data_IF_365250441267
#
_entry.id   IF_365250441267
#
_cell.length_a   1.000
_cell.length_b   1.000
_cell.length_c   1.000
_cell.angle_alpha   90.00
_cell.angle_beta   90.00
_cell.angle_gamma   90.00
#
_symmetry.space_group_name_H-M   'P 1'
#
loop_
_entity.id
_entity.type
_entity.pdbx_description
1 polymer ?
#
# COMPACT_ATOMS: atom_id res chain seq x y z
N UNK A 1 1.43 62.16 42.40
CA UNK A 1 0.80 63.20 43.49
C UNK A 1 -0.09 61.43 43.98
N UNK A 2 0.40 60.89 44.58
CA UNK A 2 -0.09 60.47 46.10
C UNK A 2 -1.20 59.49 45.52
N UNK A 3 -0.89 58.02 46.21
CA UNK A 3 -0.97 56.87 47.27
C UNK A 3 -1.95 56.64 47.74
N UNK A 4 -1.92 55.40 48.33
CA UNK A 4 -2.74 54.93 49.57
C UNK A 4 -3.63 53.73 49.31
N UNK A 5 -3.45 52.85 49.63
CA UNK A 5 -3.64 51.91 50.75
C UNK A 5 -5.13 51.62 51.59
N UNK A 6 -5.13 50.48 52.11
CA UNK A 6 -5.10 49.15 52.59
C UNK A 6 -5.94 48.48 52.20
N UNK A 7 -6.01 46.93 52.29
CA UNK A 7 -5.98 46.64 53.83
C UNK A 7 -7.15 45.76 54.45
N UNK A 8 -7.66 44.07 54.42
CA UNK A 8 -7.63 43.36 55.17
C UNK A 8 -9.70 42.91 54.89
N UNK A 9 -9.46 41.16 54.74
CA UNK A 9 -9.11 40.46 55.65
C UNK A 9 -10.09 39.17 55.61
N UNK A 10 -9.67 38.15 55.28
CA UNK A 10 -9.93 36.83 55.70
C UNK A 10 -10.98 36.47 55.74
N UNK A 11 -10.90 34.89 55.55
CA UNK A 11 -11.46 33.79 56.18
C UNK A 11 -12.72 33.04 55.82
N UNK A 12 -12.10 32.11 55.06
CA UNK A 12 -12.90 30.44 54.94
C UNK A 12 -14.44 30.26 54.71
N UNK A 13 -14.90 29.99 53.88
CA UNK A 13 -15.17 27.93 53.72
C UNK A 13 -15.29 27.46 52.70
N UNK A 14 -14.91 26.27 52.81
CA UNK A 14 -15.48 25.44 51.56
C UNK A 14 -16.51 25.13 51.05
N UNK A 15 -16.97 24.88 49.85
CA UNK A 15 -17.82 24.09 49.08
C UNK A 15 -17.02 23.42 47.80
N UNK A 16 -17.55 22.11 47.69
CA UNK A 16 -16.73 21.09 46.85
C UNK A 16 -18.11 21.45 45.36
N UNK A 17 -17.71 21.80 44.21
CA UNK A 17 -18.48 21.46 43.04
C UNK A 17 -17.84 21.04 42.06
N UNK A 18 -17.78 19.13 42.05
CA UNK A 18 -17.63 18.68 40.54
C UNK A 18 -18.07 19.26 39.52
N UNK A 19 -17.18 19.51 38.53
CA UNK A 19 -17.19 20.30 37.60
C UNK A 19 -16.63 19.20 36.38
N UNK A 20 -17.31 18.24 35.93
CA UNK A 20 -17.16 17.18 35.01
C UNK A 20 -16.76 18.04 33.45
N UNK A 21 -15.46 18.42 33.33
CA UNK A 21 -14.56 18.88 31.90
C UNK A 21 -14.47 17.44 31.09
N UNK A 22 -15.91 17.58 30.33
CA UNK A 22 -15.85 16.64 29.30
C UNK A 22 -14.56 17.25 28.31
N UNK A 23 -13.28 16.26 28.37
CA UNK A 23 -12.46 16.27 27.22
C UNK A 23 -12.92 15.44 26.15
N UNK A 24 -13.37 15.59 25.41
CA UNK A 24 -13.29 14.76 23.95
C UNK A 24 -12.11 14.94 23.46
N UNK A 25 -11.71 13.72 23.43
CA UNK A 25 -10.60 13.21 23.23
C UNK A 25 -10.84 12.65 21.38
N UNK A 26 -10.62 13.18 20.58
CA UNK A 26 -10.68 13.17 19.52
C UNK A 26 -9.63 11.73 19.00
N UNK A 27 -9.98 10.26 19.11
CA UNK A 27 -9.13 9.85 19.13
C UNK A 27 -8.58 9.73 17.37
N UNK A 28 -7.53 9.41 17.31
CA UNK A 28 -6.78 9.28 15.38
C UNK A 28 -7.38 8.22 15.43
N UNK A 29 -7.90 8.06 13.70
CA UNK A 29 -8.12 7.11 13.24
C UNK A 29 -7.21 6.42 12.64
N UNK A 30 -7.21 5.26 13.58
CA UNK A 30 -6.33 4.07 13.19
C UNK A 30 -6.73 3.35 12.31
N UNK A 31 -6.02 3.54 11.16
CA UNK A 31 -5.66 2.21 10.06
C UNK A 31 -6.07 0.87 10.52
N UNK A 32 -6.65 0.43 11.09
CA UNK A 32 -6.53 -0.79 11.54
C UNK A 32 -6.15 -1.97 10.54
N UNK A 33 -5.30 -2.08 10.48
CA UNK A 33 -4.51 -3.56 9.99
C UNK A 33 -5.26 -4.46 10.43
N UNK A 34 -5.36 -5.51 9.42
CA UNK A 34 -5.99 -6.98 9.54
C UNK A 34 -5.25 -7.64 10.77
N UNK A 35 -5.99 -8.11 11.83
CA UNK A 35 -5.52 -8.49 13.16
C UNK A 35 -4.27 -9.69 12.64
N UNK A 36 -3.53 -9.75 12.96
CA UNK A 36 -1.88 -10.40 13.44
C UNK A 36 -2.49 -11.66 13.25
N UNK A 37 -2.71 -12.82 12.89
CA UNK A 37 -2.07 -14.47 13.01
C UNK A 37 -1.52 -14.59 14.45
N UNK A 38 -2.24 -15.49 15.68
CA UNK A 38 -1.63 -16.06 16.41
C UNK A 38 -0.20 -16.76 16.12
N UNK A 39 0.81 -16.82 16.91
CA UNK A 39 2.13 -17.42 16.55
C UNK A 39 1.59 -19.46 16.88
N UNK A 40 1.69 -20.32 15.80
CA UNK A 40 1.60 -21.49 15.98
C UNK A 40 3.02 -22.25 16.71
N UNK A 41 2.31 -22.86 18.05
CA UNK A 41 4.09 -22.92 17.92
C UNK A 41 4.24 -24.12 17.60
N UNK A 42 6.05 -24.35 17.91
CA UNK A 42 6.69 -25.07 17.35
C UNK A 42 6.54 -26.90 17.82
N UNK A 43 6.38 -27.63 17.18
CA UNK A 43 6.59 -28.96 17.89
C UNK A 43 7.33 -29.89 17.05
N UNK A 44 8.26 -30.24 16.95
CA UNK A 44 8.84 -31.68 17.14
C UNK A 44 9.02 -32.01 15.94
N UNK A 45 9.66 -32.82 15.24
CA UNK A 45 10.47 -33.64 14.22
C UNK A 45 9.81 -34.87 14.45
N UNK A 46 9.10 -35.57 13.54
CA UNK A 46 8.80 -37.34 13.50
C UNK A 46 8.10 -37.33 13.24
N UNK A 47 7.03 -37.25 11.92
CA UNK A 47 6.42 -37.96 10.97
C UNK A 47 6.57 -38.08 9.83
N UNK A 48 7.63 -38.55 8.96
CA UNK A 48 7.41 -38.09 7.38
C UNK A 48 6.97 -38.96 6.33
N UNK A 49 6.32 -40.13 6.92
CA UNK A 49 5.65 -41.22 6.13
C UNK A 49 4.32 -41.11 5.89
N UNK A 50 3.28 -40.02 6.74
CA UNK A 50 1.49 -39.75 6.50
C UNK A 50 1.06 -38.77 5.93
N UNK A 51 1.91 -38.00 5.29
CA UNK A 51 1.81 -36.44 5.21
C UNK A 51 1.60 -36.30 3.76
N UNK A 52 1.66 -37.22 2.77
CA UNK A 52 1.18 -36.91 1.70
C UNK A 52 -0.08 -35.95 1.31
N UNK A 53 -1.56 -36.98 2.18
CA UNK A 53 -2.91 -36.48 2.13
C UNK A 53 -3.32 -35.53 3.38
N UNK A 54 -2.17 -35.23 4.21
CA UNK A 54 -3.00 -34.43 5.24
C UNK A 54 -2.50 -32.59 5.12
N UNK A 55 -1.79 -33.29 4.36
CA UNK A 55 -0.65 -31.45 3.69
C UNK A 55 -1.77 -30.70 2.87
N UNK A 56 -2.39 -31.32 2.17
CA UNK A 56 -3.43 -30.85 0.77
C UNK A 56 -4.69 -30.44 1.46
N UNK A 57 -5.09 -31.48 3.02
CA UNK A 57 -6.08 -31.23 3.71
C UNK A 57 -5.56 -29.77 4.66
N UNK A 58 -4.66 -30.19 5.27
CA UNK A 58 -4.34 -29.37 6.31
C UNK A 58 -4.03 -27.32 5.43
N UNK A 59 -3.55 -27.67 4.24
CA UNK A 59 -3.20 -26.66 3.51
C UNK A 59 -4.43 -26.00 2.66
N UNK A 60 -5.79 -26.42 2.77
CA UNK A 60 -7.16 -26.24 2.38
C UNK A 60 -8.16 -25.64 3.63
N UNK A 61 -7.76 -25.81 4.79
CA UNK A 61 -8.15 -25.70 6.02
C UNK A 61 -7.30 -23.76 6.58
N UNK A 62 -6.30 -23.91 6.41
CA UNK A 62 -5.89 -22.88 6.59
C UNK A 62 -5.77 -21.48 5.40
N UNK A 63 -5.99 -22.33 4.08
CA UNK A 63 -6.73 -21.25 3.20
C UNK A 63 -8.15 -20.53 3.62
N UNK A 64 -9.17 -21.78 3.83
CA UNK A 64 -10.08 -21.38 4.11
C UNK A 64 -10.37 -20.37 5.71
N UNK A 65 -9.42 -20.61 6.70
CA UNK A 65 -9.56 -19.88 7.67
C UNK A 65 -8.80 -18.47 7.10
N UNK A 66 -7.77 -18.43 6.25
CA UNK A 66 -7.50 -16.76 5.79
C UNK A 66 -8.10 -16.08 5.21
N UNK A 67 -9.37 -16.91 4.44
CA UNK A 67 -9.97 -16.08 3.40
C UNK A 67 -11.48 -15.75 4.12
N UNK A 68 -11.94 -17.17 5.24
CA UNK A 68 -12.88 -16.04 6.24
C UNK A 68 -12.59 -14.81 7.23
N UNK A 69 -10.62 -15.11 7.61
CA UNK A 69 -10.51 -13.52 8.57
C UNK A 69 -10.57 -12.56 7.73
N UNK A 70 -9.97 -12.73 6.20
CA UNK A 70 -9.79 -11.66 4.99
C UNK A 70 -11.70 -10.85 4.99
N UNK A 71 -12.47 -11.54 4.88
CA UNK A 71 -14.07 -11.76 4.24
C UNK A 71 -14.38 -10.70 6.21
N UNK A 72 -14.00 -11.16 7.41
CA UNK A 72 -14.51 -10.66 8.41
C UNK A 72 -13.94 -9.64 8.45
N UNK A 73 -12.61 -9.24 8.31
CA UNK A 73 -12.06 -7.82 8.19
C UNK A 73 -12.48 -6.58 6.89
N UNK A 74 -12.59 -7.05 5.86
CA UNK A 74 -13.60 -6.64 4.84
C UNK A 74 -15.00 -6.26 5.30
N UNK A 75 -15.48 -7.03 6.15
CA UNK A 75 -17.42 -6.70 6.75
C UNK A 75 -16.58 -5.63 7.72
N UNK A 76 -16.00 -5.99 8.30
CA UNK A 76 -15.28 -4.51 9.82
C UNK A 76 -15.04 -3.12 9.08
N UNK A 77 -14.30 -2.89 8.22
CA UNK A 77 -14.51 -2.27 7.17
C UNK A 77 -15.64 -1.34 6.93
N UNK A 78 -16.70 -2.38 6.20
CA UNK A 78 -17.84 -1.63 5.72
C UNK A 78 -18.53 -1.42 6.93
N UNK A 79 -18.68 -2.01 7.85
CA UNK A 79 -19.51 -1.65 9.40
C UNK A 79 -18.94 -0.31 9.96
N UNK A 80 -17.55 0.08 10.23
CA UNK A 80 -16.97 1.14 10.48
C UNK A 80 -17.26 2.52 9.88
N UNK A 81 -17.65 2.06 7.89
CA UNK A 81 -17.61 3.12 6.64
C UNK A 81 -18.55 2.81 6.41
N UNK A 82 -19.76 2.61 6.58
CA UNK A 82 -20.72 1.87 5.69
C UNK A 82 -21.18 3.25 4.30
N UNK A 83 -21.19 4.34 4.71
CA UNK A 83 -21.21 5.10 3.42
C UNK A 83 -20.50 5.42 2.62
N UNK A 84 -19.07 4.72 3.11
CA UNK A 84 -17.64 5.60 2.04
C UNK A 84 -17.58 3.89 1.67
N UNK A 85 -17.46 2.73 2.05
CA UNK A 85 -16.91 1.05 1.71
C UNK A 85 -18.35 0.20 1.49
N UNK A 86 -18.21 -0.36 0.43
CA UNK A 86 -19.29 -1.21 -0.23
C UNK A 86 -18.51 -2.74 -0.52
N UNK A 87 -18.50 -4.20 -0.10
CA UNK A 87 -18.10 -4.90 -1.14
C UNK A 87 -18.43 -5.03 -2.46
N UNK A 88 -17.50 -5.43 -2.77
CA UNK A 88 -17.89 -5.42 -4.58
C UNK A 88 -18.31 -7.13 -5.06
N UNK A 89 -19.08 -7.56 -6.29
CA UNK A 89 -19.58 -8.71 -6.47
C UNK A 89 -18.85 -10.15 -6.04
N UNK A 90 -17.28 -9.72 -5.82
CA UNK A 90 -15.78 -10.51 -5.46
C UNK A 90 -15.53 -10.66 -3.86
N UNK A 91 -16.46 -9.69 -2.92
CA UNK A 91 -15.72 -10.02 -1.61
C UNK A 91 -14.94 -8.67 -0.90
N UNK A 92 -14.41 -7.76 -1.78
CA UNK A 92 -13.13 -6.95 -1.86
C UNK A 92 -14.06 -5.88 -1.50
N UNK A 93 -13.21 -4.93 -0.41
CA UNK A 93 -13.84 -3.45 -0.06
C UNK A 93 -13.95 -2.72 -1.33
N UNK A 94 -14.41 -1.84 -1.89
CA UNK A 94 -14.80 -1.14 -2.95
C UNK A 94 -15.41 0.44 -2.43
N UNK A 95 -15.18 1.35 -3.13
CA UNK A 95 -16.20 2.88 -2.80
C UNK A 95 -17.46 2.45 -3.01
N UNK A 96 -17.99 2.72 -1.80
CA UNK A 96 -19.81 2.59 -1.77
C UNK A 96 -20.21 3.12 -2.91
N UNK A 97 -21.00 2.44 -3.65
CA UNK A 97 -21.80 3.18 -4.44
C UNK A 97 -21.27 3.95 -5.95
N UNK A 98 -19.80 3.36 -5.98
CA UNK A 98 -19.54 3.85 -7.34
C UNK A 98 -18.87 3.09 -8.39
N UNK A 99 -18.77 3.19 -9.77
CA UNK A 99 -18.42 1.66 -10.55
C UNK A 99 -17.12 2.96 -11.86
N UNK A 100 -16.53 2.03 -12.24
CA UNK A 100 -15.00 2.82 -13.06
C UNK A 100 -16.00 2.07 -14.30
N UNK A 101 -15.98 2.68 -15.00
CA UNK A 101 -16.41 2.43 -16.62
C UNK A 101 -14.73 2.99 -17.66
N UNK A 102 -14.16 1.79 -18.03
CA UNK A 102 -13.14 1.73 -18.96
C UNK A 102 -13.52 2.61 -20.34
N UNK A 103 -12.87 3.22 -21.17
CA UNK A 103 -12.88 4.11 -22.35
C UNK A 103 -14.42 4.28 -22.48
N UNK A 104 -15.73 5.15 -21.69
CA UNK A 104 -16.71 5.20 -22.23
C UNK A 104 -17.15 6.03 -23.12
N UNK A 105 -17.78 5.94 -24.04
CA UNK A 105 -18.77 6.61 -25.20
C UNK A 105 -19.72 8.02 -24.17
N UNK A 106 -19.72 8.85 -25.45
CA UNK A 106 -21.18 9.86 -24.56
C UNK A 106 -22.32 9.36 -24.34
N UNK A 107 -22.51 8.71 -25.50
CA UNK A 107 -23.67 7.42 -25.71
C UNK A 107 -23.92 6.67 -24.36
N UNK A 108 -23.04 6.34 -24.03
CA UNK A 108 -23.06 5.07 -22.78
C UNK A 108 -22.96 6.37 -21.40
N UNK A 109 -22.74 7.35 -21.48
CA UNK A 109 -22.55 8.43 -20.22
C UNK A 109 -23.67 9.03 -20.01
N UNK A 110 -24.70 9.60 -21.20
CA UNK A 110 -25.83 10.04 -21.47
C UNK A 110 -26.83 8.70 -21.03
N UNK A 111 -26.92 7.94 -21.63
CA UNK A 111 -27.78 6.54 -21.59
C UNK A 111 -27.52 6.19 -19.67
N UNK A 112 -26.56 6.11 -19.04
CA UNK A 112 -26.11 6.00 -17.38
C UNK A 112 -26.54 7.08 -17.02
N UNK A 113 -26.61 8.56 -17.16
CA UNK A 113 -27.44 9.48 -16.82
C UNK A 113 -28.70 9.30 -16.72
N UNK A 114 -29.66 9.47 -17.62
CA UNK A 114 -30.89 8.48 -18.18
C UNK A 114 -31.41 8.27 -17.24
N UNK A 115 -30.25 6.72 -16.30
CA UNK A 115 -30.77 5.87 -15.71
C UNK A 115 -30.07 6.43 -14.02
N UNK A 116 -30.24 7.70 -14.00
CA UNK A 116 -29.83 8.22 -12.58
C UNK A 116 -28.32 7.91 -12.27
N UNK A 117 -27.91 7.35 -12.29
CA UNK A 117 -26.18 7.77 -12.79
C UNK A 117 -25.66 8.87 -12.48
N UNK A 118 -24.78 9.32 -11.66
CA UNK A 118 -24.35 10.60 -11.80
C UNK A 118 -22.79 10.51 -11.65
N UNK A 119 -22.12 10.77 -13.28
CA UNK A 119 -20.91 10.94 -13.45
C UNK A 119 -20.31 12.13 -12.68
N UNK A 120 -18.91 11.55 -11.84
CA UNK A 120 -18.54 11.94 -10.64
C UNK A 120 -16.69 12.74 -11.19
N UNK A 121 -16.01 11.86 -12.45
CA UNK A 121 -15.68 12.01 -13.27
C UNK A 121 -15.17 11.36 -14.27
N UNK A 122 -14.14 11.85 -15.52
CA UNK A 122 -13.68 11.80 -16.67
C UNK A 122 -12.45 11.60 -16.91
N UNK A 123 -11.86 10.76 -16.96
CA UNK A 123 -10.29 11.14 -17.06
C UNK A 123 -9.56 10.38 -18.10
N UNK A 124 -8.13 10.89 -18.49
CA UNK A 124 -7.39 9.63 -19.14
C UNK A 124 -5.86 9.65 -18.52
N UNK A 125 -5.70 8.34 -18.53
CA UNK A 125 -3.94 8.23 -17.67
C UNK A 125 -3.50 7.55 -18.81
N UNK A 126 -2.14 8.04 -19.39
CA UNK A 126 -1.52 7.03 -20.19
C UNK A 126 -2.07 6.85 -21.81
N UNK A 127 -3.67 7.97 -21.45
CA UNK A 127 -4.13 7.12 -22.76
C UNK A 127 -5.53 6.19 -22.97
N UNK A 128 -5.24 5.89 -21.37
CA UNK A 128 -6.25 4.81 -20.95
C UNK A 128 -7.91 5.73 -20.53
N UNK A 129 -9.00 5.82 -20.94
CA UNK A 129 -9.58 6.37 -20.24
C UNK A 129 -10.34 6.18 -19.23
N UNK A 130 -11.16 6.46 -18.70
CA UNK A 130 -12.21 6.25 -17.52
C UNK A 130 -13.33 7.01 -17.29
N UNK A 131 -14.41 6.27 -16.85
CA UNK A 131 -15.24 7.26 -15.96
C UNK A 131 -15.80 6.67 -14.49
N UNK A 132 -15.65 7.78 -13.51
CA UNK A 132 -16.52 7.25 -12.24
C UNK A 132 -17.60 7.47 -12.37
N UNK A 133 -18.77 6.95 -12.06
CA UNK A 133 -20.07 6.72 -12.02
C UNK A 133 -20.44 6.46 -10.59
N UNK A 134 -21.04 7.67 -10.22
CA UNK A 134 -22.45 6.81 -8.79
C UNK A 134 -23.23 6.69 -8.79
N UNK A 135 -23.61 5.55 -8.62
CA UNK A 135 -24.92 4.60 -8.86
C UNK A 135 -26.03 5.72 -7.82
N UNK A 136 -27.63 5.79 -8.49
CA UNK A 136 -28.79 5.83 -7.84
C UNK A 136 -28.87 4.94 -6.45
N UNK A 137 -29.35 5.83 -5.04
CA UNK A 137 -29.40 5.73 -3.71
C UNK A 137 -30.04 4.00 -4.05
N UNK A 138 -29.51 3.08 -3.47
CA UNK A 138 -30.01 1.45 -2.89
C UNK A 138 -29.88 0.91 -3.87
N UNK A 139 -29.07 1.01 -4.87
CA UNK A 139 -28.07 0.23 -5.75
C UNK A 139 -26.62 -0.65 -5.05
N UNK A 140 -26.24 -1.79 -5.05
CA UNK A 140 -25.47 -2.24 -4.54
C UNK A 140 -24.62 -2.48 -5.90
N UNK A 141 -23.42 -2.52 -5.30
CA UNK A 141 -22.05 -2.76 -6.60
C UNK A 141 -22.25 -3.38 -7.82
N UNK A 142 -22.88 -5.25 -7.71
CA UNK A 142 -23.06 -5.84 -8.62
C UNK A 142 -24.72 -5.67 -9.53
N UNK A 143 -25.33 -4.94 -8.61
CA UNK A 143 -26.40 -4.35 -9.78
C UNK A 143 -26.49 -2.78 -10.53
N UNK A 144 -25.53 -2.20 -9.87
CA UNK A 144 -24.35 -0.89 -10.84
C UNK A 144 -23.68 -1.37 -11.86
N UNK A 145 -22.99 -2.34 -11.26
CA UNK A 145 -21.68 -3.09 -12.71
C UNK A 145 -22.82 -3.86 -13.47
N UNK A 146 -23.73 -4.63 -13.30
CA UNK A 146 -24.86 -5.39 -14.44
C UNK A 146 -25.34 -4.34 -15.26
N UNK A 147 -26.12 -3.00 -14.79
CA UNK A 147 -26.63 -2.38 -14.89
C UNK A 147 -26.22 -1.31 -16.21
N UNK A 148 -24.58 -1.34 -15.85
CA UNK A 148 -23.80 -0.38 -16.78
C UNK A 148 -23.60 -1.16 -18.01
N UNK A 149 -22.63 -2.48 -17.66
CA UNK A 149 -23.08 -3.14 -18.90
C UNK A 149 -23.51 -3.05 -19.56
N UNK A 150 -25.36 -3.94 -19.43
CA UNK A 150 -26.19 -3.28 -20.05
C UNK A 150 -26.45 -2.41 -21.16
N UNK A 151 -25.91 -1.37 -20.66
CA UNK A 151 -26.01 -0.01 -21.64
C UNK A 151 -24.94 -0.05 -22.83
N UNK A 152 -23.93 -1.42 -23.02
CA UNK A 152 -22.60 -1.48 -24.10
C UNK A 152 -21.32 -0.81 -23.16
N UNK A 153 -21.42 -1.12 -21.71
CA UNK A 153 -19.77 -1.18 -21.34
C UNK A 153 -19.01 -1.70 -21.44
N UNK A 154 -18.00 -1.97 -21.90
CA UNK A 154 -17.09 -3.06 -22.13
C UNK A 154 -16.39 -3.51 -21.27
N UNK A 155 -16.02 -2.63 -20.19
CA UNK A 155 -15.23 -2.90 -19.14
C UNK A 155 -15.52 -2.21 -17.93
N UNK A 156 -16.26 -2.95 -16.86
CA UNK A 156 -17.19 -2.03 -15.61
C UNK A 156 -16.39 -2.92 -14.57
N UNK A 157 -16.27 -2.30 -13.61
CA UNK A 157 -15.57 -2.73 -12.29
C UNK A 157 -16.02 -1.86 -11.00
N UNK A 158 -15.94 -2.54 -9.80
CA UNK A 158 -15.55 -1.39 -8.72
C UNK A 158 -14.75 -0.58 -8.46
N UNK A 159 -14.45 0.35 -7.79
CA UNK A 159 -13.43 1.13 -7.46
C UNK A 159 -12.99 0.35 -5.88
N UNK A 160 -11.95 -0.27 -6.23
CA UNK A 160 -11.91 -1.65 -5.11
C UNK A 160 -10.64 -1.14 -4.53
N UNK A 161 -10.35 -0.84 -3.57
CA UNK A 161 -9.47 -0.85 -2.19
C UNK A 161 -8.25 -1.62 -2.20
N UNK A 162 -7.22 -0.68 -2.32
CA UNK A 162 -5.52 -1.46 -1.98
C UNK A 162 -5.08 -0.96 -0.75
N UNK A 163 -4.72 -2.10 0.27
CA UNK A 163 -4.27 -1.58 1.68
C UNK A 163 -2.82 -1.48 1.75
N UNK A 164 -2.45 -0.90 3.08
CA UNK A 164 -0.87 -0.90 3.18
C UNK A 164 -0.42 -2.22 3.53
N UNK A 165 0.73 -3.16 2.86
CA UNK A 165 1.30 -4.43 3.43
C UNK A 165 2.41 -4.08 4.57
N UNK A 166 1.71 -4.00 5.98
CA UNK A 166 2.78 -3.55 6.93
C UNK A 166 2.29 -2.87 7.96
N UNK A 167 3.05 -2.74 9.58
CA UNK A 167 2.39 -2.05 10.19
C UNK A 167 3.22 -1.47 10.99
N UNK A 168 3.13 -0.12 10.63
CA UNK A 168 3.79 0.89 11.45
C UNK A 168 2.88 1.72 13.19
N UNK A 169 3.65 1.68 13.57
CA UNK A 169 3.07 2.80 14.85
C UNK A 169 4.04 3.79 15.72
N UNK A 170 3.11 5.19 14.94
CA UNK A 170 3.58 6.84 15.53
C UNK A 170 3.41 7.68 14.64
N UNK A 171 3.82 9.03 14.59
CA UNK A 171 3.75 10.03 14.11
C UNK A 171 5.37 10.35 13.36
N UNK A 172 5.02 11.60 11.95
CA UNK A 172 6.34 11.55 10.86
C UNK A 172 7.09 12.01 11.09
N UNK A 173 8.40 11.96 11.12
CA UNK A 173 9.93 13.16 10.66
C UNK A 173 9.98 12.88 8.98
N UNK A 174 10.55 14.17 8.84
CA UNK A 174 11.58 14.16 6.99
C UNK A 174 12.35 13.35 6.83
N UNK A 175 11.71 12.73 5.41
CA UNK A 175 13.01 12.36 4.98
C UNK A 175 14.11 13.15 4.73
N UNK A 176 15.07 13.03 4.61
CA UNK A 176 16.36 14.45 4.36
C UNK A 176 16.57 14.44 2.64
N UNK A 177 16.58 16.06 2.03
CA UNK A 177 16.91 16.53 0.90
C UNK A 177 17.73 15.79 0.48
N UNK A 178 17.79 15.01 -0.84
CA UNK A 178 18.62 14.59 -1.85
C UNK A 178 19.01 15.15 -2.50
N UNK A 179 20.22 14.80 -3.81
CA UNK A 179 20.55 15.52 -5.04
C UNK A 179 20.71 14.27 -5.97
N UNK A 180 20.07 12.91 -5.53
CA UNK A 180 20.01 11.47 -6.24
C UNK A 180 19.03 11.33 -6.81
N UNK A 181 18.45 10.33 -7.92
CA UNK A 181 17.80 9.74 -8.79
C UNK A 181 16.36 10.12 -7.70
N UNK A 182 15.65 10.12 -8.64
CA UNK A 182 14.05 10.48 -8.04
C UNK A 182 13.45 8.87 -8.36
N UNK A 183 12.90 8.84 -6.83
CA UNK A 183 12.35 6.98 -6.64
C UNK A 183 11.06 7.67 -6.26
N UNK A 184 9.72 6.97 -7.02
CA UNK A 184 8.79 7.33 -6.59
C UNK A 184 8.13 6.20 -5.50
N UNK A 185 7.07 6.68 -4.72
CA UNK A 185 6.33 6.21 -3.56
C UNK A 185 5.13 6.13 -3.71
N UNK A 186 4.32 5.07 -4.16
CA UNK A 186 2.96 5.03 -4.46
C UNK A 186 1.94 4.84 -2.77
N UNK A 187 1.76 5.45 -1.72
CA UNK A 187 1.58 5.18 -0.73
C UNK A 187 0.65 5.91 -0.02
N UNK A 188 0.16 5.97 1.46
CA UNK A 188 0.23 7.29 2.20
C UNK A 188 1.55 8.34 1.75
N UNK A 189 1.09 9.75 2.09
CA UNK A 189 2.24 11.38 2.02
C UNK A 189 3.43 10.71 2.68
N UNK A 190 4.80 11.02 1.79
CA UNK A 190 5.81 11.10 2.79
C UNK A 190 5.97 12.86 3.01
N UNK A 191 6.42 12.84 4.45
CA UNK A 191 7.14 14.21 4.76
C UNK A 191 8.44 14.34 4.41
N UNK A 192 8.88 15.29 3.63
CA UNK A 192 10.06 15.78 2.95
C UNK A 192 10.48 15.19 1.73
N UNK A 193 9.59 14.79 1.13
CA UNK A 193 9.36 14.46 -0.26
C UNK A 193 9.97 15.73 -1.20
N UNK A 194 10.37 15.39 -2.11
CA UNK A 194 11.63 16.29 -3.11
C UNK A 194 9.72 16.72 -4.21
N UNK A 195 9.06 15.81 -4.74
CA UNK A 195 7.56 15.83 -4.94
C UNK A 195 6.77 15.68 -3.77
N UNK A 196 5.28 16.19 -4.28
CA UNK A 196 4.66 15.28 -3.82
C UNK A 196 2.61 16.10 -4.29
N UNK A 197 2.56 14.88 -4.67
CA UNK A 197 1.01 14.57 -4.84
C UNK A 197 0.26 14.38 -4.39
N UNK A 198 -1.66 14.76 -4.18
CA UNK A 198 -2.69 13.75 -3.60
C UNK A 198 -3.54 13.14 -4.56
N UNK A 199 -3.65 12.70 -4.50
CA UNK A 199 -4.92 11.45 -5.16
C UNK A 199 -6.66 11.30 -4.36
N UNK A 200 -6.35 11.20 -3.23
CA UNK A 200 -7.52 11.07 -2.51
C UNK A 200 -7.78 12.26 -1.63
N UNK A 201 -8.92 12.58 -1.05
CA UNK A 201 -9.60 13.66 0.00
C UNK A 201 -8.77 13.75 1.21
N UNK A 202 -8.30 14.96 1.44
CA UNK A 202 -7.08 15.31 2.09
C UNK A 202 -5.84 14.96 2.51
N UNK A 203 -5.78 14.39 0.55
CA UNK A 203 -4.15 14.28 0.00
C UNK A 203 -3.53 15.67 -0.33
N UNK A 204 -2.52 15.54 -0.65
CA UNK A 204 -1.20 15.19 0.19
C UNK A 204 -1.28 15.16 1.83
N UNK A 205 -0.83 13.93 2.80
CA UNK A 205 -1.02 14.27 4.23
C UNK A 205 0.12 13.44 4.41
N UNK A 206 1.28 13.62 5.18
CA UNK A 206 2.48 12.81 5.40
C UNK A 206 1.71 11.77 6.19
N UNK A 207 2.00 10.31 5.64
CA UNK A 207 1.77 9.23 6.57
C UNK A 207 2.89 8.30 6.84
N UNK A 208 2.82 7.90 8.26
CA UNK A 208 3.92 6.67 9.11
C UNK A 208 4.49 5.88 7.85
N UNK A 209 3.33 5.04 7.29
CA UNK A 209 3.72 4.11 6.46
C UNK A 209 4.42 4.66 5.05
N UNK A 210 4.05 5.58 4.26
CA UNK A 210 4.59 5.91 3.23
C UNK A 210 5.94 6.75 3.61
N UNK A 211 6.41 6.80 4.65
CA UNK A 211 7.04 8.04 5.69
C UNK A 211 8.39 6.58 5.39
N UNK A 212 8.22 5.50 6.36
CA UNK A 212 8.89 4.91 6.40
C UNK A 212 9.61 3.94 5.61
N UNK A 213 8.49 3.53 4.46
CA UNK A 213 8.88 3.09 3.17
C UNK A 213 9.86 4.08 2.47
N UNK A 214 9.23 5.19 2.35
CA UNK A 214 10.58 6.38 1.73
C UNK A 214 11.87 6.50 3.01
N UNK A 215 12.07 6.38 3.78
CA UNK A 215 13.14 6.39 5.12
C UNK A 215 14.06 4.89 4.34
N UNK A 216 13.78 3.71 4.00
CA UNK A 216 14.40 3.09 3.42
C UNK A 216 14.63 2.96 1.80
N UNK A 217 14.36 3.79 1.34
CA UNK A 217 14.77 4.41 0.10
C UNK A 217 15.91 5.03 0.32
N UNK A 218 15.81 6.33 0.81
CA UNK A 218 16.63 7.55 0.80
C UNK A 218 17.44 7.65 1.78
N UNK A 219 17.17 7.36 3.01
CA UNK A 219 17.67 6.95 4.33
C UNK A 219 16.84 8.29 5.11
N UNK A 220 17.33 8.60 6.85
CA UNK A 220 16.75 9.44 7.67
C UNK A 220 17.18 9.01 8.62
N UNK A 221 17.93 9.78 9.34
CA UNK A 221 18.51 10.19 10.55
C UNK A 221 19.09 8.97 10.79
N UNK A 222 19.54 7.78 11.47
CA UNK A 222 20.33 7.34 11.71
C UNK A 222 19.41 5.67 10.84
N UNK A 223 18.71 5.56 10.29
CA UNK A 223 18.02 4.82 9.24
C UNK A 223 19.02 5.00 7.73
N UNK A 224 19.62 3.83 7.79
CA UNK A 224 20.62 3.86 6.30
C UNK A 224 20.42 4.10 4.96
N UNK A 225 18.72 3.51 4.60
CA UNK A 225 18.15 3.42 3.15
C UNK A 225 19.17 2.56 2.40
N UNK A 226 18.85 2.29 1.16
CA UNK A 226 19.09 1.59 -0.20
C UNK A 226 19.98 2.14 -0.84
N UNK A 227 19.49 3.36 -0.76
CA UNK A 227 20.37 4.59 -1.98
C UNK A 227 20.45 5.48 -1.07
N UNK A 228 21.21 5.93 -0.75
CA UNK A 228 21.28 7.00 0.49
C UNK A 228 21.33 8.74 -0.77
N UNK A 229 20.70 9.65 0.01
CA UNK A 229 20.27 10.87 -0.83
C UNK A 229 19.59 10.69 -2.35
N UNK A 230 18.93 9.39 -2.68
CA UNK A 230 17.72 9.60 -3.68
C UNK A 230 16.50 10.69 -2.97
N UNK A 231 15.79 11.09 -4.34
CA UNK A 231 15.14 12.06 -3.88
C UNK A 231 13.74 11.47 -4.19
N UNK A 232 12.56 11.51 -3.30
CA UNK A 232 11.23 11.10 -3.86
C UNK A 232 10.04 11.83 -4.14
N UNK A 233 9.66 11.03 -4.91
CA UNK A 233 8.28 11.34 -5.57
C UNK A 233 7.28 10.68 -4.57
N UNK A 234 6.48 11.79 -4.26
CA UNK A 234 5.58 11.21 -3.40
C UNK A 234 3.83 11.02 -3.48
N UNK A 235 3.13 10.44 -4.02
CA UNK A 235 1.94 10.04 -4.65
C UNK A 235 1.25 9.33 -3.20
N UNK A 236 0.40 10.68 -2.54
CA UNK A 236 -0.53 10.40 -1.68
C UNK A 236 -2.08 9.69 -1.78
N UNK A 237 -2.18 8.24 -2.44
CA UNK A 237 -3.18 7.66 -2.32
C UNK A 237 -4.57 7.36 -1.50
N UNK A 238 -4.40 7.93 -0.24
CA UNK A 238 -5.32 7.98 1.06
C UNK A 238 -5.50 9.15 1.68
N UNK A 239 -4.74 10.00 1.69
CA UNK A 239 -4.92 11.21 2.45
C UNK A 239 -6.12 11.13 3.65
N UNK A 240 -6.96 11.79 3.89
CA UNK A 240 -7.85 11.45 4.91
C UNK A 240 -9.53 10.84 4.62
N UNK A 241 -8.70 9.99 3.51
CA UNK A 241 -10.58 9.19 3.29
C UNK A 241 -10.72 7.71 3.72
N UNK A 242 -11.42 7.34 4.57
CA UNK A 242 -11.23 5.67 4.72
C UNK A 242 -11.60 4.85 3.24
N UNK A 243 -12.33 5.11 2.12
CA UNK A 243 -12.21 4.55 1.01
C UNK A 243 -10.57 5.30 0.06
N UNK A 244 -9.49 5.45 0.71
CA UNK A 244 -8.76 5.44 0.24
C UNK A 244 -7.62 4.13 -0.03
N UNK A 245 -6.41 4.72 -1.31
CA UNK A 245 -5.96 3.71 -1.65
C UNK A 245 -6.26 3.03 -2.98
N UNK A 246 -7.83 3.50 -3.46
CA UNK A 246 -8.39 3.14 -4.46
C UNK A 246 -7.92 3.16 -5.81
N UNK A 247 -8.43 1.76 -6.81
CA UNK A 247 -7.76 1.72 -8.04
C UNK A 247 -7.85 2.99 -8.99
N UNK A 248 -8.40 3.65 -8.92
CA UNK A 248 -8.49 5.11 -9.81
C UNK A 248 -7.77 5.62 -9.33
N UNK A 249 -7.44 6.04 -7.96
CA UNK A 249 -6.17 6.95 -7.35
C UNK A 249 -5.04 6.27 -7.56
N UNK A 250 -4.71 5.14 -6.93
CA UNK A 250 -3.06 4.68 -7.81
C UNK A 250 -2.86 4.76 -9.63
N UNK A 251 -3.92 4.70 -10.31
CA UNK A 251 -4.20 4.69 -11.72
C UNK A 251 -3.63 6.19 -12.00
N UNK A 252 -3.84 7.20 -11.44
CA UNK A 252 -3.09 8.35 -11.60
C UNK A 252 -2.43 8.65 -10.71
N UNK A 253 -1.56 8.26 -9.57
CA UNK A 253 -0.39 8.39 -9.32
C UNK A 253 0.25 7.70 -9.97
N UNK A 254 0.23 6.70 -10.67
CA UNK A 254 1.43 6.16 -12.04
C UNK A 254 1.30 6.66 -12.92
N UNK A 255 0.43 7.83 -13.30
CA UNK A 255 -0.03 8.84 -14.80
C UNK A 255 1.22 9.97 -13.67
N UNK A 256 1.01 10.38 -13.14
CA UNK A 256 1.81 11.53 -12.28
C UNK A 256 3.28 10.91 -12.62
N UNK A 257 3.37 9.94 -11.84
CA UNK A 257 4.76 9.49 -12.11
C UNK A 257 5.71 9.43 -13.21
N UNK A 258 4.94 8.91 -14.18
CA UNK A 258 5.43 9.13 -15.43
C UNK A 258 5.80 10.42 -16.34
N UNK A 259 4.25 11.54 -15.71
CA UNK A 259 4.73 12.48 -16.21
C UNK A 259 6.02 13.77 -15.46
N UNK A 260 6.20 13.18 -14.18
CA UNK A 260 7.52 13.39 -13.91
C UNK A 260 8.50 12.50 -13.46
N UNK A 261 9.05 12.05 -14.74
CA UNK A 261 9.71 11.09 -15.52
C UNK A 261 10.65 10.07 -14.39
N UNK A 262 9.94 9.62 -13.02
CA UNK A 262 10.12 8.62 -12.33
C UNK A 262 10.79 6.97 -12.97
N UNK A 263 11.62 6.72 -12.65
CA UNK A 263 12.16 5.85 -13.22
C UNK A 263 11.52 4.15 -12.96
N UNK A 264 11.86 4.56 -11.34
CA UNK A 264 11.24 3.35 -10.31
C UNK A 264 10.47 3.79 -9.59
N UNK A 265 9.28 3.01 -9.28
CA UNK A 265 8.28 3.70 -8.08
C UNK A 265 7.55 2.68 -7.59
N UNK A 266 8.09 2.37 -6.04
CA UNK A 266 7.76 0.88 -5.09
C UNK A 266 5.89 1.55 -5.10
N UNK A 267 4.78 0.62 -5.25
CA UNK A 267 4.20 0.29 -4.98
C UNK A 267 3.99 -0.51 -3.39
N UNK A 268 4.10 -0.30 -2.06
CA UNK A 268 3.63 -1.02 -1.03
C UNK A 268 2.39 -1.54 -0.49
N UNK A 269 1.30 -1.41 -1.57
CA UNK A 269 -0.20 -1.39 -1.34
C UNK A 269 -0.51 -3.09 -2.03
N UNK A 270 -1.60 -3.66 -1.61
CA UNK A 270 -1.63 -4.89 -2.11
C UNK A 270 -3.57 -4.83 -1.83
N UNK A 271 -4.43 -5.43 -3.23
CA UNK A 271 -5.39 -5.55 -3.09
C UNK A 271 -6.04 -6.77 -4.56
N UNK A 272 -7.18 -6.76 -4.55
CA UNK A 272 -7.20 -7.72 -5.81
C UNK A 272 -6.82 -7.04 -7.06
N UNK A 273 -7.26 -7.71 -7.81
CA UNK A 273 -7.14 -7.55 -9.86
C UNK A 273 -7.88 -6.46 -9.78
N UNK A 274 -7.68 -5.32 -10.65
CA UNK A 274 -8.31 -4.44 -11.24
C UNK A 274 -8.10 -4.38 -13.00
N UNK A 275 -8.64 -4.14 -13.69
CA UNK A 275 -8.25 -4.17 -14.99
C UNK A 275 -7.89 -2.54 -15.56
N UNK A 276 -8.40 -1.59 -15.39
CA UNK A 276 -8.02 0.01 -15.00
C UNK A 276 -6.44 -0.30 -14.69
N UNK A 277 -6.01 -0.84 -13.44
CA UNK A 277 -4.75 -0.88 -13.07
C UNK A 277 -3.70 -1.48 -13.82
N UNK A 278 -4.51 -2.98 -14.07
CA UNK A 278 -3.72 -3.24 -15.59
C UNK A 278 -2.93 -2.59 -16.54
N UNK A 279 -3.91 -2.29 -16.80
CA UNK A 279 -3.84 -1.42 -17.92
C UNK A 279 -2.68 -0.42 -18.03
N UNK A 280 -3.19 0.53 -16.60
CA UNK A 280 -2.46 2.00 -16.46
C UNK A 280 -0.88 1.28 -16.04
N UNK A 281 -0.53 0.18 -15.76
CA UNK A 281 0.82 -0.50 -15.07
C UNK A 281 1.52 -0.78 -16.65
N UNK A 282 0.71 -1.37 -17.25
CA UNK A 282 1.77 -1.89 -18.81
C UNK A 282 1.68 -1.04 -19.52
N UNK A 283 1.12 0.38 -19.75
CA UNK A 283 1.50 1.80 -20.59
C UNK A 283 2.79 2.43 -19.60
N UNK A 284 2.76 2.03 -18.30
CA UNK A 284 3.69 2.98 -17.60
C UNK A 284 4.97 2.34 -17.55
N UNK A 285 4.63 0.47 -17.67
CA UNK A 285 6.05 -0.25 -18.46
C UNK A 285 6.55 0.06 -19.62
N UNK A 286 5.78 0.10 -20.40
CA UNK A 286 6.21 0.74 -22.05
C UNK A 286 6.74 1.91 -21.79
N UNK A 287 6.63 2.62 -21.04
CA UNK A 287 6.79 3.91 -20.82
C UNK A 287 8.75 4.23 -20.14
N UNK A 288 8.81 2.68 -20.12
CA UNK A 288 10.27 2.75 -19.01
C UNK A 288 10.13 2.82 -17.59
N UNK A 289 8.98 2.99 -17.20
CA UNK A 289 8.96 2.70 -15.43
C UNK A 289 8.67 1.33 -14.83
N UNK A 290 10.12 1.16 -14.34
CA UNK A 290 10.11 -0.01 -13.00
C UNK A 290 9.21 -0.11 -12.51
N UNK A 291 7.88 -0.83 -11.97
CA UNK A 291 7.18 -1.13 -11.07
C UNK A 291 7.66 -2.07 -10.09
N UNK A 292 7.93 -2.04 -9.03
CA UNK A 292 8.40 -2.66 -7.74
C UNK A 292 7.01 -2.81 -6.85
N UNK A 293 6.98 -4.16 -6.17
CA UNK A 293 5.37 -3.82 -5.79
C UNK A 293 5.47 -5.06 -4.75
N UNK A 294 5.09 -5.25 -3.10
CA UNK A 294 5.17 -5.90 -2.45
C UNK A 294 4.18 -6.92 -2.64
N UNK A 295 4.35 -8.52 -1.60
CA UNK A 295 3.34 -9.87 -2.20
C UNK A 295 2.64 -9.80 -1.05
N UNK A 296 2.73 -8.72 -0.14
CA UNK A 296 1.54 -8.71 1.35
C UNK A 296 2.28 -9.38 2.06
N UNK A 297 1.22 -9.47 3.28
CA UNK A 297 1.47 -10.10 4.61
C UNK A 297 0.36 -11.15 4.69
N UNK A 298 -0.42 -11.33 3.84
CA UNK A 298 -1.67 -12.65 4.47
C UNK A 298 -1.09 -13.69 4.56
N UNK A 299 -0.03 -14.41 4.17
CA UNK A 299 0.52 -15.39 4.39
C UNK A 299 0.28 -16.34 3.08
N UNK A 300 0.62 -17.43 2.68
CA UNK A 300 1.59 -17.89 1.51
C UNK A 300 0.24 -18.77 0.83
N UNK A 301 -0.70 -19.02 1.89
CA UNK A 301 -2.55 -19.47 1.21
C UNK A 301 -3.31 -18.44 0.64
N UNK A 302 -2.92 -17.18 0.91
CA UNK A 302 -3.49 -16.02 0.32
C UNK A 302 -3.85 -15.89 -1.43
N UNK A 303 -4.81 -15.20 -1.75
CA UNK A 303 -4.80 -15.36 -2.92
C UNK A 303 -3.77 -14.67 -3.79
N UNK A 304 -3.26 -14.20 -4.80
CA UNK A 304 -2.00 -13.68 -5.40
C UNK A 304 -2.99 -12.32 -5.28
N UNK A 305 -1.71 -11.38 -4.42
CA UNK A 305 -1.97 -9.87 -4.10
C UNK A 305 -1.70 -9.71 -5.73
N UNK A 306 -2.41 -8.18 -5.57
CA UNK A 306 -2.17 -7.11 -6.64
C UNK A 306 -1.77 -5.89 -6.01
N UNK A 307 -0.76 -5.05 -6.48
CA UNK A 307 -0.36 -4.84 -8.41
C UNK A 307 1.50 -5.98 -8.46
N UNK A 308 1.45 -6.82 -7.59
CA UNK A 308 2.69 -7.69 -7.53
C UNK A 308 2.28 -8.86 -8.45
N UNK A 309 1.30 -9.14 -8.71
CA UNK A 309 1.07 -10.35 -9.79
C UNK A 309 0.60 -9.60 -10.71
N UNK A 310 0.77 -8.19 -11.25
CA UNK A 310 0.54 -7.90 -13.03
C UNK A 310 1.73 -8.84 -13.46
N UNK A 311 1.82 -8.57 -15.09
CA UNK A 311 2.60 -8.78 -15.83
C UNK A 311 3.91 -8.06 -15.89
N UNK A 312 4.90 -8.00 -15.78
CA UNK A 312 6.54 -7.23 -15.57
C UNK A 312 6.49 -6.50 -14.56
N UNK A 313 5.52 -6.53 -13.32
CA UNK A 313 5.95 -6.05 -12.17
C UNK A 313 6.91 -6.56 -11.44
N UNK A 314 7.85 -6.03 -10.83
CA UNK A 314 9.18 -6.93 -10.10
C UNK A 314 8.66 -7.07 -8.32
N UNK A 315 7.88 -8.54 -8.37
CA UNK A 315 7.01 -8.77 -7.39
C UNK A 315 8.58 -9.17 -6.18
N UNK A 316 8.31 -8.08 -4.92
CA UNK A 316 8.98 -8.40 -3.64
C UNK A 316 8.38 -9.18 -2.21
N UNK A 317 8.95 -10.11 -1.91
CA UNK A 317 8.98 -10.52 -0.55
C UNK A 317 10.06 -9.97 0.77
N UNK A 318 9.60 -10.40 1.79
CA UNK A 318 10.35 -10.42 3.22
C UNK A 318 11.06 -11.30 3.60
N UNK A 319 12.47 -10.42 3.62
CA UNK A 319 13.31 -11.40 5.11
C UNK A 319 13.39 -10.91 6.15
N UNK A 320 13.73 -11.70 6.98
CA UNK A 320 14.01 -11.38 8.45
C UNK A 320 15.60 -11.26 8.59
N UNK A 321 15.92 -11.03 9.87
CA UNK A 321 16.98 -10.70 10.26
C UNK A 321 18.43 -11.33 10.11
N UNK A 322 17.87 -12.96 10.09
CA UNK A 322 18.77 -14.20 9.79
C UNK A 322 18.13 -14.72 8.31
N UNK A 323 17.98 -13.66 7.45
CA UNK A 323 18.03 -14.04 5.87
C UNK A 323 16.33 -15.18 6.00
N UNK A 324 15.44 -15.18 6.67
CA UNK A 324 14.54 -16.62 6.92
C UNK A 324 13.41 -15.77 5.69
N UNK A 325 12.46 -15.97 5.03
CA UNK A 325 11.39 -15.43 4.36
C UNK A 325 10.50 -15.53 5.13
N UNK A 326 9.66 -14.16 5.71
CA UNK A 326 8.97 -13.86 6.35
C UNK A 326 7.60 -14.60 6.13
N UNK A 327 6.89 -15.81 7.16
CA UNK A 327 5.85 -16.58 7.52
C UNK A 327 4.55 -15.63 6.89
N UNK A 328 4.44 -14.49 7.12
CA UNK A 328 3.72 -14.17 7.00
C UNK A 328 3.35 -13.27 5.60
N UNK A 329 4.84 -13.63 4.63
CA UNK A 329 4.38 -13.09 3.17
C UNK A 329 3.61 -13.53 2.44
N UNK A 330 2.84 -12.88 1.63
CA UNK A 330 1.76 -12.98 0.85
C UNK A 330 2.38 -13.74 -0.43
N UNK A 331 1.07 -13.75 -1.45
CA UNK A 331 2.15 -14.53 -2.70
C UNK A 331 1.45 -13.76 -4.15
N UNK A 332 2.50 -13.72 -5.20
CA UNK A 332 2.07 -13.13 -6.35
C UNK A 332 2.10 -14.30 -7.31
N UNK A 333 1.73 -13.86 -8.29
CA UNK A 333 1.94 -15.02 -9.68
C UNK A 333 3.17 -15.31 -10.20
N UNK A 334 4.19 -14.55 -9.88
CA UNK A 334 5.54 -14.75 -10.06
C UNK A 334 6.34 -14.36 -8.66
N UNK A 335 7.29 -14.48 -8.27
CA UNK A 335 8.49 -13.70 -7.11
C UNK A 335 9.59 -13.05 -8.05
N UNK A 336 10.14 -12.19 -7.65
CA UNK A 336 11.57 -11.75 -8.44
C UNK A 336 12.54 -11.68 -7.65
N UNK A 337 12.50 -10.94 -6.08
CA UNK A 337 13.70 -10.86 -5.42
C UNK A 337 12.81 -11.11 -3.87
N UNK A 338 13.58 -11.06 -3.03
CA UNK A 338 13.51 -10.66 -1.21
C UNK A 338 14.55 -9.54 -0.48
N UNK A 339 13.67 -8.80 0.14
CA UNK A 339 14.73 -8.11 0.73
C UNK A 339 14.68 -7.74 2.34
N UNK A 340 15.18 -7.39 2.95
CA UNK A 340 14.77 -6.95 4.99
C UNK A 340 13.81 -7.12 4.63
N UNK A 341 12.74 -7.25 5.44
CA UNK A 341 11.32 -7.06 6.07
C UNK A 341 10.77 -6.86 7.47
N UNK A 342 12.01 -7.37 7.96
CA UNK A 342 11.59 -7.38 9.43
C UNK A 342 13.06 -7.21 10.02
N UNK A 343 13.36 -7.07 11.48
CA UNK A 343 14.32 -7.10 12.40
C UNK A 343 14.94 -5.38 12.38
N UNK A 344 14.51 -4.65 11.53
CA UNK A 344 14.96 -3.43 11.24
C UNK A 344 14.38 -2.37 11.83
N UNK A 345 15.06 -0.99 11.49
CA UNK A 345 13.92 0.29 11.77
C UNK A 345 14.17 0.74 10.70
N UNK A 346 12.93 1.94 10.64
CA UNK A 346 12.60 2.90 9.39
C UNK A 346 12.43 4.05 10.08
N UNK A 347 12.33 4.84 9.34
CA UNK A 347 12.23 6.24 10.20
C UNK A 347 10.45 6.58 10.22
N UNK A 348 9.34 6.27 11.12
CA UNK A 348 8.47 6.84 11.12
C UNK A 348 8.20 8.50 11.35
N UNK A 349 6.95 8.71 11.52
CA UNK A 349 6.62 10.03 11.28
C UNK A 349 6.79 10.77 12.72
N UNK A 350 7.07 10.26 13.63
CA UNK A 350 7.39 10.72 15.03
C UNK A 350 8.75 11.43 14.70
N UNK A 351 9.83 11.28 14.02
CA UNK A 351 10.99 11.56 13.63
C UNK A 351 12.47 10.53 13.83
N UNK A 352 11.25 9.34 15.26
CA UNK A 352 12.56 8.21 15.82
C UNK A 352 12.50 7.23 14.75
N UNK A 353 13.52 6.43 14.73
CA UNK A 353 13.33 4.96 14.31
C UNK A 353 12.16 4.14 15.14
N UNK A 354 11.99 3.39 13.91
CA UNK A 354 10.85 2.21 14.90
C UNK A 354 11.14 1.02 14.25
N UNK A 355 10.35 -0.03 14.86
CA UNK A 355 10.91 -0.92 14.39
C UNK A 355 9.86 -1.65 13.73
N UNK A 356 9.82 -2.07 12.23
CA UNK A 356 8.90 -2.61 10.96
C UNK A 356 8.96 -3.39 10.93
N UNK A 357 7.62 -4.14 10.19
CA UNK A 357 7.62 -5.61 9.78
C UNK A 357 6.95 -5.84 8.95
N UNK A 358 7.17 -6.61 7.05
CA UNK A 358 6.05 -6.71 6.27
C UNK A 358 7.06 -6.59 5.23
N UNK A 359 6.43 -7.15 4.44
CA UNK A 359 6.87 -6.90 2.66
C UNK A 359 7.14 -6.13 1.98
N UNK A 360 6.10 -4.66 2.77
CA UNK A 360 6.07 -3.55 2.40
C UNK A 360 7.26 -2.19 2.35
N UNK A 361 8.14 -3.30 3.55
CA UNK A 361 9.64 -2.59 3.94
C UNK A 361 10.50 -3.34 3.24
N UNK A 362 10.11 -4.24 2.03
CA UNK A 362 11.31 -5.00 1.77
C UNK A 362 11.01 -4.41 0.25
N UNK A 363 10.03 -3.96 -0.19
CA UNK A 363 10.33 -3.51 -1.55
C UNK A 363 10.71 -2.19 -1.58
N UNK A 364 10.84 -1.39 -1.19
CA UNK A 364 11.75 -0.22 -0.94
C UNK A 364 13.35 -0.47 -1.42
N UNK A 365 13.56 -1.08 -0.51
CA UNK A 365 15.34 -1.54 -0.97
C UNK A 365 15.10 -1.93 -2.41
N UNK A 366 14.63 -2.87 -2.65
CA UNK A 366 14.27 -3.50 -4.42
C UNK A 366 14.60 -2.48 -5.18
N UNK A 367 13.70 -1.17 -4.87
CA UNK A 367 13.49 -0.26 -5.45
C UNK A 367 14.80 1.06 -5.71
N UNK A 368 15.75 1.22 -4.62
CA UNK A 368 16.46 1.66 -4.14
C UNK A 368 17.90 1.37 -5.07
N UNK A 369 17.62 -0.63 -5.08
CA UNK A 369 18.80 -1.10 -5.78
C UNK A 369 18.94 -0.85 -7.82
N UNK A 370 17.18 -0.76 -8.06
CA UNK A 370 17.29 -0.69 -9.14
C UNK A 370 17.70 0.74 -9.79
N UNK A 371 16.68 1.75 -8.96
CA UNK A 371 16.92 3.21 -9.25
C UNK A 371 18.67 3.53 -9.18
N UNK A 372 19.45 2.42 -8.64
CA UNK A 372 20.92 3.15 -8.42
C UNK A 372 21.22 3.41 -9.89
N UNK A 373 21.04 2.00 -10.85
CA UNK A 373 21.37 1.78 -12.03
C UNK A 373 20.65 2.05 -13.13
N UNK A 374 19.69 2.26 -12.88
CA UNK A 374 18.22 2.77 -13.54
C UNK A 374 18.01 4.21 -13.52
N UNK A 375 18.38 5.14 -13.38
CA UNK A 375 18.16 6.69 -12.76
C UNK A 375 17.32 7.68 -13.54
N UNK A 376 16.47 6.88 -14.94
CA UNK A 376 15.95 7.97 -16.11
C UNK A 376 15.24 6.45 -16.69
N UNK A 377 13.69 7.01 -16.99
CA UNK A 377 13.25 6.04 -17.87
C UNK A 377 13.64 5.67 -19.22
N UNK A 378 13.97 4.36 -19.34
CA UNK A 378 14.36 3.91 -20.93
C UNK A 378 13.95 2.27 -20.70
N UNK A 379 12.79 2.40 -21.52
CA UNK A 379 12.35 0.99 -21.79
C UNK A 379 13.19 0.27 -22.42
N UNK A 380 14.35 0.38 -23.36
CA UNK A 380 15.10 -0.40 -24.09
C UNK A 380 16.29 -0.86 -23.04
N UNK A 381 16.59 0.21 -22.03
CA UNK A 381 17.28 -0.25 -21.32
C UNK A 381 17.23 -0.67 -19.42
N UNK A 382 16.47 -1.10 -19.54
CA UNK A 382 15.67 -1.65 -18.16
C UNK A 382 15.91 -3.40 -18.12
N UNK A 383 16.18 -3.89 -19.38
CA UNK A 383 16.25 -5.49 -19.26
C UNK A 383 17.86 -5.22 -19.20
N UNK A 384 18.65 -4.63 -19.28
CA UNK A 384 20.34 -4.61 -18.83
C UNK A 384 20.27 -4.02 -17.39
N UNK A 385 19.35 -3.11 -16.59
CA UNK A 385 19.89 -2.75 -15.50
C UNK A 385 18.98 -4.02 -14.51
N UNK A 386 18.06 -4.38 -15.02
CA UNK A 386 17.20 -5.54 -14.21
C UNK A 386 18.90 -6.85 -14.20
N UNK A 387 19.31 -6.94 -14.84
CA UNK A 387 20.45 -8.15 -15.24
C UNK A 387 21.72 -7.92 -14.43
N UNK A 388 21.67 -6.98 -14.59
CA UNK A 388 22.79 -5.79 -13.80
C UNK A 388 22.49 -6.38 -12.02
N UNK A 389 21.06 -6.02 -11.52
CA UNK A 389 20.66 -6.23 -10.29
C UNK A 389 20.72 -7.69 -10.23
N UNK A 390 20.30 -8.41 -11.43
CA UNK A 390 20.53 -10.16 -10.80
C UNK A 390 21.75 -10.28 -10.16
N UNK A 391 23.06 -9.88 -10.73
CA UNK A 391 24.18 -10.36 -10.26
C UNK A 391 24.59 -9.90 -8.71
N UNK A 392 23.76 -9.00 -8.47
CA UNK A 392 24.06 -8.31 -6.83
C UNK A 392 22.88 -9.25 -5.94
N UNK A 393 21.75 -10.06 -6.54
CA UNK A 393 21.19 -10.76 -5.56
C UNK A 393 22.01 -11.85 -4.95
N UNK A 394 21.97 -12.24 -3.92
CA UNK A 394 22.82 -13.53 -3.02
C UNK A 394 21.54 -14.81 -2.77
N UNK A 395 21.99 -15.54 -3.90
CA UNK A 395 20.84 -16.91 -4.25
C UNK A 395 20.83 -17.45 -2.51
N UNK A 396 19.36 -17.57 -2.34
CA UNK A 396 18.99 -18.24 -1.14
C UNK A 396 17.88 -19.31 -1.24
N UNK A 397 17.69 -20.53 -0.55
CA UNK A 397 16.64 -21.37 -0.32
C UNK A 397 17.02 -22.24 -1.30
N UNK A 398 16.45 -23.13 -2.37
CA UNK A 398 16.99 -23.77 -2.96
C UNK A 398 17.51 -22.91 -4.39
N UNK A 399 18.96 -23.57 -4.77
CA UNK A 399 19.50 -23.03 -6.02
C UNK A 399 18.53 -22.79 -6.84
N UNK A 400 19.19 -21.45 -7.56
CA UNK A 400 18.66 -20.43 -8.59
C UNK A 400 17.04 -20.20 -8.12
N UNK A 401 16.22 -19.43 -9.28
CA UNK A 401 15.09 -19.25 -8.53
C UNK A 401 14.51 -19.72 -8.16
N UNK A 402 13.74 -19.20 -7.22
CA UNK A 402 12.37 -19.76 -6.34
C UNK A 402 11.41 -19.21 -6.03
N UNK A 403 10.22 -20.09 -5.10
CA UNK A 403 9.28 -19.37 -4.74
C UNK A 403 9.25 -18.90 -3.59
N UNK A 404 10.07 -18.99 -2.81
CA UNK A 404 10.51 -18.15 -1.29
C UNK A 404 11.56 -17.02 -1.48
N UNK A 405 12.46 -16.74 -2.23
CA UNK A 405 13.10 -15.58 -2.53
C UNK A 405 13.30 -15.49 -3.85
N UNK A 406 12.41 -15.74 -4.71
CA UNK A 406 12.84 -15.26 -6.07
C UNK A 406 14.18 -15.55 -6.84
N UNK A 407 14.83 -14.76 -7.49
CA UNK A 407 16.26 -14.88 -8.19
C UNK A 407 17.38 -14.21 -6.43
N UNK A 408 16.94 -14.21 -5.56
CA UNK A 408 17.71 -13.85 -4.34
C UNK A 408 17.43 -13.01 -3.55
N UNK A 409 17.84 -12.54 -2.28
CA UNK A 409 17.86 -11.53 -1.81
C UNK A 409 18.34 -10.43 -2.13
N UNK A 410 18.13 -9.35 -2.09
CA UNK A 410 18.84 -7.93 -2.45
C UNK A 410 19.17 -6.81 -1.08
N UNK A 411 19.81 -6.26 -1.07
CA UNK A 411 19.90 -5.05 0.08
C UNK A 411 20.32 -5.56 1.65
N UNK A 412 21.04 -6.93 2.02
CA UNK A 412 20.80 -6.78 3.14
C UNK A 412 21.65 -5.98 4.25
N UNK A 413 22.78 -5.90 3.55
CA UNK A 413 23.83 -4.71 3.98
C UNK A 413 23.06 -3.27 4.43
N UNK A 414 21.77 -2.70 3.68
CA UNK A 414 20.72 -1.81 3.44
C UNK A 414 20.61 -1.76 4.81
N UNK A 415 20.23 -2.88 5.64
CA UNK A 415 19.23 -2.92 6.63
C UNK A 415 19.81 -1.90 8.05
N UNK A 416 19.09 -1.25 8.60
CA UNK A 416 19.00 -0.56 10.07
C UNK A 416 18.93 -1.73 11.08
N UNK A 417 19.74 -2.51 11.70
CA UNK A 417 19.10 -3.32 12.82
C UNK A 417 18.11 -2.79 13.92
N UNK A 418 16.79 -3.44 14.16
CA UNK A 418 16.23 -2.92 15.25
C UNK A 418 17.34 -3.38 16.56
N UNK A 419 18.07 -3.28 17.65
CA UNK A 419 18.62 -4.10 18.27
C UNK A 419 17.41 -3.90 19.64
#
# INVERSE_FOLDING_TARGET
MIAKMCKEGAMMRSMWLLGLAALSAAAPARAQLLPQLPSLPATGSGVLDRVGQDVETLTGDVARQLEDTRRAAAATLVREHPDRIALDPQGFPARAGEVVVEDPSDALLAAATAKGYRLIERQEVLGIGFARLEAPRGRSLKQAIREIRKLGAAEVTADQLHAQSGSVPGSAAPVAPGTGPLVGVIDGGVSGAALSAGFATGAPRANDHGTAVASLIAGAGTVRGGLPGARIASADVYGSDPAGGNATAIARAIGWMVQNRVSVVTISLTGPANPLLARVIAAAQARGVAIVAAVGNNGPAAPPAYPASYPGVIAVTGVDGRGRALIEAGRATHLDYAAPGADMLAMAGSGRPMRVRGTSFAAPFVAAVIARVYPTPNPAGLGAAIARVDREARDAGSRGPDRSYGRGVLCEACRTPAR
#
